data_IF_064521321102
#
_entry.id   IF_064521321102
#
_cell.length_a   1.000
_cell.length_b   1.000
_cell.length_c   1.000
_cell.angle_alpha   90.00
_cell.angle_beta   90.00
_cell.angle_gamma   90.00
#
_symmetry.space_group_name_H-M   'P 1'
#
loop_
_entity.id
_entity.type
_entity.pdbx_description
1 polymer ?
#
# COMPACT_ATOMS: atom_id res chain seq x y z
N UNK A 1 17.94 13.44 19.31
CA UNK A 1 16.73 12.48 19.43
C UNK A 1 15.98 13.24 19.74
N UNK A 2 15.24 13.98 18.58
CA UNK A 2 13.87 15.02 18.89
C UNK A 2 12.64 13.95 18.38
N UNK A 3 12.78 13.53 17.34
CA UNK A 3 11.49 12.46 16.58
C UNK A 3 11.14 11.35 17.57
N UNK A 4 12.03 10.90 18.00
CA UNK A 4 11.97 9.63 18.97
C UNK A 4 10.75 9.96 20.06
N UNK A 5 11.73 11.16 21.13
CA UNK A 5 11.24 11.82 22.09
C UNK A 5 9.65 12.13 21.96
N UNK A 6 9.49 12.39 20.27
CA UNK A 6 7.81 13.30 20.48
C UNK A 6 7.10 12.16 20.00
N UNK A 7 7.09 10.75 19.65
CA UNK A 7 6.47 9.74 19.28
C UNK A 7 6.31 8.71 20.50
N UNK A 8 7.51 8.34 21.43
CA UNK A 8 7.23 8.29 22.68
C UNK A 8 6.35 8.79 23.43
N UNK A 9 6.17 10.46 23.24
CA UNK A 9 5.00 11.26 24.17
C UNK A 9 3.70 10.97 23.89
N UNK A 10 3.79 10.75 22.39
CA UNK A 10 1.98 10.45 21.77
C UNK A 10 1.56 8.88 21.82
N UNK A 11 2.73 8.50 22.27
CA UNK A 11 2.47 6.61 21.99
C UNK A 11 1.32 6.45 23.21
N UNK A 12 1.14 6.52 24.59
CA UNK A 12 0.26 6.63 25.37
C UNK A 12 -1.42 7.18 25.33
N UNK A 13 -1.42 7.58 24.03
CA UNK A 13 -2.95 7.92 23.44
C UNK A 13 -3.42 6.91 22.70
N UNK A 14 -2.58 6.24 21.83
CA UNK A 14 -3.31 5.31 21.08
C UNK A 14 -2.76 3.32 21.70
N UNK A 15 -2.37 3.64 23.15
CA UNK A 15 -3.00 2.08 23.93
C UNK A 15 -3.98 1.46 24.25
N UNK A 16 -4.35 0.66 24.87
CA UNK A 16 -5.65 0.76 25.02
C UNK A 16 -6.32 1.53 26.43
N UNK A 17 -7.27 2.07 26.84
CA UNK A 17 -7.70 3.08 27.30
C UNK A 17 -7.28 4.53 26.87
N UNK A 18 -6.27 4.93 25.87
CA UNK A 18 -6.51 6.56 25.31
C UNK A 18 -7.48 6.64 23.92
N UNK A 19 -7.23 7.86 23.84
CA UNK A 19 -8.25 8.42 22.91
C UNK A 19 -8.52 8.43 21.63
N UNK A 20 -7.16 7.75 21.11
CA UNK A 20 -7.20 7.11 19.81
C UNK A 20 -6.67 5.80 19.64
N UNK A 21 -7.24 4.96 20.44
CA UNK A 21 -7.23 3.21 20.64
C UNK A 21 -7.45 2.55 18.86
N UNK A 22 -8.28 3.51 18.25
CA UNK A 22 -9.01 2.79 17.36
C UNK A 22 -8.09 2.68 16.08
N UNK A 23 -6.83 3.99 16.15
CA UNK A 23 -5.77 4.45 15.05
C UNK A 23 -4.43 3.70 15.52
N UNK A 24 -4.31 2.69 17.12
CA UNK A 24 -3.04 1.91 17.16
C UNK A 24 -2.40 1.21 16.37
N UNK A 25 -2.93 0.53 15.41
CA UNK A 25 -2.46 0.04 14.29
C UNK A 25 -2.16 1.01 13.07
N UNK A 26 -2.26 1.87 12.81
CA UNK A 26 -1.42 3.05 12.02
C UNK A 26 -0.27 3.72 12.96
N UNK A 27 -0.64 4.08 13.75
CA UNK A 27 0.38 4.57 14.90
C UNK A 27 1.78 3.30 14.63
N UNK A 28 1.43 2.41 15.32
CA UNK A 28 1.92 1.06 15.26
C UNK A 28 3.37 1.32 13.71
N UNK A 29 2.50 1.39 12.39
CA UNK A 29 3.20 0.90 11.10
C UNK A 29 3.82 1.50 11.34
N UNK A 30 3.85 3.07 11.47
CA UNK A 30 4.80 4.71 11.19
C UNK A 30 5.96 4.18 12.08
N UNK A 31 6.17 3.80 13.52
CA UNK A 31 6.61 3.63 14.27
C UNK A 31 7.55 2.96 14.00
N UNK A 32 7.22 1.40 13.50
CA UNK A 32 8.35 0.12 12.99
C UNK A 32 8.74 0.54 12.02
N UNK A 33 7.69 1.45 11.16
CA UNK A 33 8.84 1.50 9.24
C UNK A 33 10.03 2.54 9.44
N UNK A 34 9.74 2.97 10.81
CA UNK A 34 11.21 4.56 11.16
C UNK A 34 11.99 4.27 12.34
N UNK A 35 11.52 3.69 13.18
CA UNK A 35 12.41 3.06 14.65
C UNK A 35 12.51 1.31 14.48
N UNK A 36 13.35 0.66 15.28
CA UNK A 36 13.87 -0.26 15.98
C UNK A 36 12.67 -0.60 17.22
N UNK A 37 12.03 -1.38 17.39
CA UNK A 37 11.57 -1.63 18.64
C UNK A 37 12.89 -1.48 19.63
N UNK A 38 12.56 -0.63 20.93
CA UNK A 38 13.41 -1.12 21.95
C UNK A 38 13.44 -2.06 22.65
N UNK A 39 12.67 -3.04 22.12
CA UNK A 39 12.50 -4.48 23.15
C UNK A 39 13.60 -5.37 23.27
N UNK A 40 14.81 -6.01 23.82
CA UNK A 40 15.69 -6.38 23.56
C UNK A 40 15.19 -8.08 23.95
N UNK A 41 15.61 -9.01 23.10
CA UNK A 41 15.23 -10.06 23.12
C UNK A 41 15.64 -11.23 24.43
N UNK A 42 14.84 -11.61 25.59
CA UNK A 42 14.80 -12.23 26.14
C UNK A 42 14.29 -13.91 26.36
N UNK A 43 15.41 -14.32 25.96
CA UNK A 43 15.63 -15.99 25.39
C UNK A 43 16.14 -16.44 24.03
N UNK A 44 16.37 -17.39 23.37
CA UNK A 44 16.75 -18.24 22.11
C UNK A 44 16.80 -17.35 20.79
N UNK A 45 17.82 -16.41 20.32
CA UNK A 45 17.56 -15.98 18.94
C UNK A 45 16.37 -16.60 18.35
N UNK A 46 16.87 -17.71 17.66
CA UNK A 46 16.22 -18.28 16.85
C UNK A 46 14.41 -17.90 16.00
N UNK A 47 13.60 -17.57 16.79
CA UNK A 47 12.64 -17.72 17.31
C UNK A 47 11.58 -16.40 16.95
N UNK A 48 12.37 -15.43 16.58
CA UNK A 48 12.15 -14.05 16.92
C UNK A 48 12.39 -12.91 15.76
N UNK A 49 12.50 -13.40 14.74
CA UNK A 49 13.09 -12.44 13.34
C UNK A 49 11.20 -11.79 13.05
N UNK A 50 10.22 -12.30 13.67
CA UNK A 50 8.52 -11.18 12.83
C UNK A 50 8.86 -10.37 12.46
N UNK A 51 9.35 -9.45 13.38
CA UNK A 51 10.50 -7.51 12.90
C UNK A 51 10.66 -7.99 11.77
N UNK A 52 11.79 -8.15 11.22
CA UNK A 52 12.41 -8.51 9.78
C UNK A 52 11.66 -9.00 8.94
N UNK A 53 11.11 -9.96 9.47
CA UNK A 53 9.64 -10.54 8.54
C UNK A 53 8.92 -9.58 8.14
N UNK A 54 8.04 -8.61 8.68
CA UNK A 54 7.05 -7.60 8.60
C UNK A 54 8.39 -6.81 7.61
N UNK A 55 9.52 -6.53 8.24
CA UNK A 55 10.05 -5.27 7.13
C UNK A 55 10.73 -5.43 5.93
N UNK A 56 10.73 -7.15 5.71
CA UNK A 56 11.32 -7.96 4.54
C UNK A 56 9.81 -7.28 3.73
N UNK A 57 9.12 -7.95 4.61
CA UNK A 57 7.36 -8.20 3.49
C UNK A 57 6.66 -6.91 3.39
N UNK A 58 6.85 -6.15 3.45
CA UNK A 58 6.84 -4.57 3.37
C UNK A 58 7.43 -4.20 1.85
N UNK A 59 9.07 -3.79 2.06
CA UNK A 59 9.53 -4.01 1.03
C UNK A 59 9.27 -5.00 -0.19
N UNK A 60 9.04 -5.84 -0.26
CA UNK A 60 8.74 -7.03 -0.79
C UNK A 60 7.41 -6.18 -2.21
N UNK A 61 6.19 -5.74 -0.86
CA UNK A 61 5.28 -5.11 -1.26
C UNK A 61 5.10 -3.86 -2.53
N UNK A 62 5.86 -3.29 -1.61
CA UNK A 62 6.71 -1.67 -2.43
C UNK A 62 7.20 -1.70 -3.61
N UNK A 63 8.13 -3.08 -3.24
CA UNK A 63 9.09 -3.09 -4.90
C UNK A 63 8.26 -4.02 -6.09
N UNK A 64 6.94 -4.59 -5.99
CA UNK A 64 5.73 -5.00 -6.53
C UNK A 64 4.84 -4.00 -6.67
N UNK A 65 4.85 -2.75 -6.47
CA UNK A 65 3.80 -1.75 -6.84
C UNK A 65 4.30 -0.96 -8.14
N UNK A 66 5.30 -0.63 -8.23
CA UNK A 66 6.01 0.07 -9.81
C UNK A 66 5.44 -1.20 -10.37
N UNK A 67 5.92 -2.13 -10.73
CA UNK A 67 5.62 -2.97 -11.72
C UNK A 67 4.36 -3.15 -11.85
N UNK A 68 3.20 -3.40 -11.00
CA UNK A 68 1.86 -3.28 -11.02
C UNK A 68 1.76 -2.46 -12.22
N UNK A 69 2.05 -0.80 -11.74
CA UNK A 69 0.82 0.41 -12.46
C UNK A 69 1.35 0.21 -14.04
N UNK A 70 2.88 -0.27 -14.23
CA UNK A 70 3.03 -1.16 -16.21
C UNK A 70 2.23 -1.40 -16.09
N UNK A 71 1.91 -2.62 -15.46
CA UNK A 71 1.15 -3.65 -16.16
C UNK A 71 -0.25 -3.40 -16.41
N UNK A 72 -0.83 -2.70 -15.34
CA UNK A 72 -2.32 -1.82 -15.73
C UNK A 72 -2.05 -1.01 -16.82
N UNK A 73 -1.40 -0.45 -17.30
CA UNK A 73 -1.51 0.13 -18.34
C UNK A 73 -1.33 -0.48 -19.58
N UNK A 74 -0.60 -1.67 -19.70
CA UNK A 74 -0.11 -1.91 -21.06
C UNK A 74 -1.44 -2.92 -21.29
N UNK A 75 -2.07 -3.44 -20.08
CA UNK A 75 -3.44 -4.16 -20.34
C UNK A 75 -4.18 -3.41 -20.70
N UNK A 76 -4.39 -2.10 -20.12
CA UNK A 76 -5.60 -1.37 -20.56
C UNK A 76 -5.25 -1.03 -21.95
N UNK A 77 -3.87 -0.65 -22.54
CA UNK A 77 -3.56 -0.20 -23.58
C UNK A 77 -3.93 -1.33 -24.68
N UNK A 78 -3.63 -2.67 -24.48
CA UNK A 78 -4.13 -3.68 -25.55
C UNK A 78 -5.43 -4.06 -25.62
N UNK A 79 -5.96 -3.78 -24.43
CA UNK A 79 -7.98 -3.88 -24.40
C UNK A 79 -8.73 -3.10 -25.30
N UNK A 80 -8.28 -1.68 -24.99
CA UNK A 80 -8.50 -0.57 -26.14
C UNK A 80 -8.25 -0.81 -27.60
N UNK A 81 -6.62 -0.81 -27.53
CA UNK A 81 -6.39 -1.67 -28.91
C UNK A 81 -7.13 -2.59 -29.84
N UNK A 82 -8.02 -3.90 -29.34
CA UNK A 82 -8.60 -4.56 -29.25
C UNK A 82 -10.20 -4.45 -29.49
N UNK A 83 -10.66 -3.14 -28.28
CA UNK A 83 -12.01 -2.95 -28.88
C UNK A 83 -12.21 -2.07 -30.00
N UNK A 84 -11.17 -0.71 -30.63
CA UNK A 84 -11.30 -0.48 -31.57
C UNK A 84 -11.08 -1.36 -32.86
N UNK A 85 -10.58 -2.75 -32.63
CA UNK A 85 -9.90 -3.55 -34.43
C UNK A 85 -11.64 -4.30 -34.15
N UNK A 86 -12.62 -4.46 -32.87
CA UNK A 86 -13.85 -4.78 -33.15
C UNK A 86 -15.04 -4.23 -33.62
N UNK A 87 -14.36 -2.95 -33.48
CA UNK A 87 -15.78 -1.51 -33.25
C UNK A 87 -16.97 -1.47 -32.07
N UNK A 88 -16.30 -2.17 -30.93
CA UNK A 88 -17.31 -1.63 -29.88
C UNK A 88 -16.72 -0.51 -29.24
N UNK A 89 -17.47 0.28 -29.46
CA UNK A 89 -17.00 2.02 -28.74
C UNK A 89 -16.89 2.12 -27.48
N UNK A 90 -17.86 1.51 -26.34
CA UNK A 90 -18.17 1.58 -25.34
C UNK A 90 -18.04 -0.17 -24.58
N UNK A 91 -17.60 -0.53 -23.23
CA UNK A 91 -17.91 -1.33 -22.25
C UNK A 91 -19.21 -1.55 -21.57
N UNK A 92 -19.97 -1.91 -21.46
CA UNK A 92 -20.96 -2.17 -20.75
C UNK A 92 -20.79 -2.54 -19.47
N UNK A 93 -21.57 -1.37 -18.62
CA UNK A 93 -21.69 -1.85 -16.89
C UNK A 93 -21.00 -1.01 -16.26
N UNK A 94 -20.99 -1.43 -15.28
CA UNK A 94 -19.98 -0.21 -13.86
C UNK A 94 -18.81 0.31 -14.16
N UNK A 95 -17.71 -1.06 -14.75
CA UNK A 95 -16.62 -1.05 -14.72
C UNK A 95 -16.59 0.36 -16.39
N UNK A 96 -17.70 -0.17 -17.14
CA UNK A 96 -17.48 0.83 -18.34
C UNK A 96 -17.61 1.96 -17.89
N UNK A 97 -19.05 2.62 -16.73
CA UNK A 97 -19.28 3.87 -16.72
C UNK A 97 -18.03 4.13 -15.95
N UNK A 98 -17.51 3.77 -15.26
CA UNK A 98 -15.86 4.28 -14.23
C UNK A 98 -14.77 5.00 -15.49
N UNK A 99 -14.76 3.88 -16.33
CA UNK A 99 -13.44 4.18 -17.59
C UNK A 99 -13.86 5.51 -18.58
N UNK A 100 -15.07 5.40 -18.85
CA UNK A 100 -16.04 6.45 -19.74
C UNK A 100 -15.58 7.64 -18.97
N UNK A 101 -15.73 8.00 -17.16
CA UNK A 101 -15.72 9.22 -16.70
C UNK A 101 -14.30 9.34 -16.63
N UNK A 102 -13.31 8.73 -16.14
CA UNK A 102 -11.70 9.05 -15.71
C UNK A 102 -10.95 8.60 -16.64
N UNK A 103 -11.11 8.19 -18.14
CA UNK A 103 -9.76 7.50 -18.58
C UNK A 103 -10.47 7.81 -20.42
N UNK A 104 -11.35 7.29 -20.96
CA UNK A 104 -12.17 7.18 -21.91
C UNK A 104 -10.98 5.83 -22.88
N UNK A 105 -11.75 6.00 -24.29
CA UNK A 105 -11.46 4.58 -24.80
C UNK A 105 -10.29 4.78 -25.92
N UNK A 106 -9.80 5.64 -26.32
CA UNK A 106 -8.73 5.85 -27.31
C UNK A 106 -7.35 5.37 -27.07
N UNK A 107 -6.92 4.53 -27.88
CA UNK A 107 -5.81 3.87 -27.68
C UNK A 107 -4.58 5.16 -28.29
N UNK A 108 -4.65 6.07 -28.70
CA UNK A 108 -4.06 6.84 -29.34
C UNK A 108 -4.27 8.31 -28.47
N UNK A 109 -4.91 8.24 -27.23
CA UNK A 109 -5.20 9.50 -26.58
C UNK A 109 -3.48 9.43 -25.34
N UNK A 110 -2.10 9.47 -25.94
CA UNK A 110 -1.91 9.97 -25.02
C UNK A 110 -0.84 11.26 -24.84
#
# INVERSE_FOLDING_TARGET
MSLRTFMDGLEPNFHKGGKYEKYYAIYEMVDTIFYTPGKTTVGQSHVRDAVDMKRVMTTVWWCAFFPMLVGMYMVGHNATAAMQELGIPALEGWRGMIISLMAGYDPNSL
#
